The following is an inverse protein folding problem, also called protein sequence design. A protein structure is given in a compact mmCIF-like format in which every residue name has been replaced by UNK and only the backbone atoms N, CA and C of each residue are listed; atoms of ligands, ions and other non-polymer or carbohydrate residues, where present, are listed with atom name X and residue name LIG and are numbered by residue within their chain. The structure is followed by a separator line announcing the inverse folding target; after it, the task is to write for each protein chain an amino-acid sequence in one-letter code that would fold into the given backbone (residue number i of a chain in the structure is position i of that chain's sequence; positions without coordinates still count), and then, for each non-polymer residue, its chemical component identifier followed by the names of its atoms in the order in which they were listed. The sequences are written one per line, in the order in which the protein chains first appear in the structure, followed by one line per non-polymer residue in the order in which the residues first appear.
data_IF_810334595528
#
_entry.id   IF_810334595528
#
_cell.length_a   1.000
_cell.length_b   1.000
_cell.length_c   1.000
_cell.angle_alpha   90.00
_cell.angle_beta   90.00
_cell.angle_gamma   90.00
#
_symmetry.space_group_name_H-M   'P 1'
#
loop_
_entity.id
_entity.type
_entity.pdbx_description
1 polymer ?
#
# COMPACT_ATOMS: atom_id res chain seq x y z
N UNK A 1 7.01 20.46 6.22
CA UNK A 1 6.87 19.71 5.01
C UNK A 1 6.54 18.20 5.69
N UNK A 2 5.58 18.09 4.97
CA UNK A 2 5.09 16.28 5.25
C UNK A 2 6.48 15.38 4.23
N UNK A 3 7.21 14.22 4.60
CA UNK A 3 8.34 13.87 3.87
C UNK A 3 8.05 12.21 4.72
N UNK A 4 7.60 11.44 3.54
CA UNK A 4 7.23 9.88 3.55
C UNK A 4 8.36 9.52 3.02
N UNK A 5 9.10 8.29 3.50
CA UNK A 5 10.06 7.74 2.74
C UNK A 5 9.21 6.15 2.53
N UNK A 6 9.92 5.72 1.13
CA UNK A 6 9.27 4.55 0.70
C UNK A 6 10.91 3.89 0.58
N UNK A 7 10.89 2.77 1.00
CA UNK A 7 11.76 2.11 0.87
C UNK A 7 11.98 0.59 1.02
N UNK A 8 12.85 -0.36 0.00
CA UNK A 8 12.74 -1.69 0.27
C UNK A 8 13.76 -2.47 1.30
N UNK A 9 13.45 -3.50 2.21
CA UNK A 9 14.87 -4.14 2.43
C UNK A 9 15.33 -5.77 1.75
N UNK A 10 16.66 -5.52 1.51
CA UNK A 10 17.51 -6.65 1.02
C UNK A 10 16.38 -8.22 0.77
N UNK A 11 16.64 -8.60 -0.03
CA UNK A 11 16.44 -10.37 -0.15
C UNK A 11 17.41 -10.90 0.94
N UNK A 12 16.92 -11.65 1.77
CA UNK A 12 17.80 -12.45 2.63
C UNK A 12 18.93 -13.08 2.00
N UNK A 13 18.80 -13.30 0.90
CA UNK A 13 20.00 -14.18 -0.13
C UNK A 13 21.02 -13.40 -0.06
N UNK A 14 20.82 -12.09 -0.23
CA UNK A 14 21.98 -10.98 -0.53
C UNK A 14 22.92 -10.42 1.22
N UNK A 15 22.41 -11.64 1.79
CA UNK A 15 23.80 -11.59 2.88
C UNK A 15 23.81 -10.52 4.01
N UNK A 16 23.53 -11.32 4.89
CA UNK A 16 23.36 -10.45 6.52
C UNK A 16 24.23 -9.03 6.73
N UNK A 17 25.25 -8.90 6.20
CA UNK A 17 25.87 -7.52 5.92
C UNK A 17 24.96 -6.76 5.29
N UNK A 18 24.22 -6.66 4.31
CA UNK A 18 23.31 -6.19 3.55
C UNK A 18 22.51 -5.50 3.92
N UNK A 19 21.85 -6.95 4.91
CA UNK A 19 20.69 -6.84 5.77
C UNK A 19 20.92 -6.05 7.24
N UNK A 20 21.95 -6.45 7.72
CA UNK A 20 22.62 -5.13 8.94
C UNK A 20 22.41 -3.88 8.18
N UNK A 21 23.14 -3.42 7.07
CA UNK A 21 23.18 -2.03 6.65
C UNK A 21 22.17 -1.29 6.36
N UNK A 22 20.77 -1.90 5.60
CA UNK A 22 19.61 -1.87 5.74
C UNK A 22 19.00 -1.16 7.16
N UNK A 23 18.88 -2.17 8.12
CA UNK A 23 18.62 -1.86 8.95
C UNK A 23 19.06 -0.56 10.31
N UNK A 24 20.51 -0.82 9.97
CA UNK A 24 21.65 0.84 10.01
C UNK A 24 20.39 1.84 9.76
N UNK A 25 20.66 1.81 8.40
CA UNK A 25 19.76 3.40 7.20
C UNK A 25 18.44 3.30 8.09
N UNK A 26 17.41 1.95 8.10
CA UNK A 26 16.21 2.27 8.63
C UNK A 26 15.94 2.74 9.83
N UNK A 27 16.54 2.76 10.59
CA UNK A 27 16.55 3.17 12.49
C UNK A 27 17.13 4.63 12.10
N UNK A 28 18.14 5.07 11.12
CA UNK A 28 18.21 6.42 11.00
C UNK A 28 17.61 7.55 10.12
N UNK A 29 17.01 6.68 9.02
CA UNK A 29 15.52 7.08 8.40
C UNK A 29 14.56 7.54 9.37
N UNK A 30 14.11 6.56 10.04
CA UNK A 30 13.08 6.68 11.05
C UNK A 30 12.73 8.21 11.67
N UNK A 31 13.73 8.19 11.94
CA UNK A 31 13.92 9.57 13.16
C UNK A 31 13.95 11.06 11.98
N UNK A 32 14.19 10.28 10.63
CA UNK A 32 14.36 12.08 10.07
C UNK A 32 12.94 12.00 8.91
N UNK A 33 12.30 11.10 9.19
CA UNK A 33 10.97 11.13 8.50
C UNK A 33 9.25 11.36 9.17
N UNK A 34 8.39 11.87 8.38
CA UNK A 34 7.16 11.65 9.24
C UNK A 34 6.63 10.09 9.16
N UNK A 35 6.74 9.66 8.04
CA UNK A 35 6.00 7.95 7.87
C UNK A 35 7.01 7.73 7.27
N UNK A 36 7.64 6.74 7.23
CA UNK A 36 8.50 5.62 6.65
C UNK A 36 7.69 4.26 6.35
N UNK A 37 7.55 4.03 5.21
CA UNK A 37 6.95 2.71 4.37
C UNK A 37 8.03 1.71 4.05
N UNK A 38 7.78 0.73 4.36
CA UNK A 38 9.13 -0.47 4.72
C UNK A 38 8.49 -1.97 3.77
N UNK A 39 9.06 -1.73 2.44
CA UNK A 39 8.71 -3.23 2.05
C UNK A 39 9.76 -4.18 1.85
N UNK A 40 9.11 -5.62 2.50
CA UNK A 40 10.05 -6.72 2.39
C UNK A 40 10.37 -7.32 1.26
N UNK A 41 11.12 -7.50 0.85
CA UNK A 41 11.65 -8.34 -0.26
C UNK A 41 10.97 -10.13 -0.33
N UNK A 42 11.88 -10.00 0.59
CA UNK A 42 11.78 -11.63 0.83
C UNK A 42 9.81 -12.18 0.96
N UNK A 43 8.95 -11.19 1.49
CA UNK A 43 7.63 -11.53 0.93
C UNK A 43 7.41 -10.93 -0.33
N UNK A 44 7.77 -10.06 -1.48
CA UNK A 44 7.61 -10.20 -2.64
C UNK A 44 8.16 -11.57 -2.98
N UNK A 45 9.11 -12.39 -2.70
CA UNK A 45 9.56 -14.11 -3.72
C UNK A 45 8.27 -14.43 -2.89
N UNK A 46 7.83 -14.71 -1.92
CA UNK A 46 6.73 -15.48 -1.33
C UNK A 46 5.58 -15.23 -2.26
N UNK A 47 5.33 -14.64 -2.63
CA UNK A 47 4.06 -14.01 -3.67
C UNK A 47 4.35 -14.38 -4.85
N UNK A 48 5.31 -14.25 -5.47
CA UNK A 48 5.56 -14.78 -6.72
C UNK A 48 6.07 -16.46 -6.71
N UNK A 49 6.41 -17.02 -6.09
CA UNK A 49 6.78 -18.66 -5.78
C UNK A 49 7.68 -18.93 -6.07
N UNK A 50 8.18 -20.40 -5.90
CA UNK A 50 9.35 -20.67 -5.81
C UNK A 50 10.29 -20.58 -7.56
N UNK A 51 9.22 -20.74 -8.33
CA UNK A 51 10.21 -20.93 -9.25
C UNK A 51 10.56 -19.57 -10.24
N UNK A 52 10.05 -18.23 -9.31
CA UNK A 52 10.47 -16.59 -9.92
C UNK A 52 11.90 -16.93 -9.52
N UNK A 53 12.21 -16.20 -11.14
CA UNK A 53 13.49 -15.52 -11.11
C UNK A 53 14.00 -14.61 -10.63
N UNK A 54 15.55 -14.50 -10.10
CA UNK A 54 15.58 -13.63 -9.46
C UNK A 54 15.51 -11.60 -10.23
N UNK A 55 15.22 -12.15 -11.62
CA UNK A 55 14.94 -10.89 -12.36
C UNK A 55 13.52 -10.70 -12.15
N UNK A 56 12.83 -11.52 -11.70
CA UNK A 56 11.28 -10.80 -11.80
C UNK A 56 10.93 -10.79 -10.15
N UNK A 57 12.17 -11.29 -9.43
CA UNK A 57 11.84 -10.63 -7.83
C UNK A 57 12.08 -8.98 -7.71
N UNK A 58 13.21 -8.83 -8.28
CA UNK A 58 13.91 -7.37 -8.35
C UNK A 58 12.62 -6.67 -8.87
N UNK A 59 12.27 -6.94 -10.14
CA UNK A 59 11.03 -5.88 -11.39
C UNK A 59 10.25 -5.68 -10.25
N UNK A 60 9.39 -6.88 -9.35
CA UNK A 60 8.21 -6.76 -8.56
C UNK A 60 8.76 -5.88 -7.77
N UNK A 61 10.04 -5.90 -7.13
CA UNK A 61 9.92 -4.70 -5.99
C UNK A 61 10.03 -3.51 -6.66
N UNK A 62 10.31 -3.04 -7.71
CA UNK A 62 10.78 -1.56 -8.34
C UNK A 62 9.31 -1.63 -8.69
N UNK A 63 7.98 -2.45 -8.74
CA UNK A 63 6.75 -1.86 -9.75
C UNK A 63 6.15 -1.76 -7.98
N UNK A 64 6.49 -2.58 -6.98
CA UNK A 64 5.62 -2.32 -5.93
C UNK A 64 6.13 -1.01 -5.51
N UNK A 65 7.53 -0.41 -5.53
CA UNK A 65 7.76 0.70 -4.90
C UNK A 65 7.50 1.86 -5.64
N UNK A 66 7.10 1.71 -7.18
CA UNK A 66 6.60 2.66 -8.26
C UNK A 66 5.12 2.89 -7.29
N UNK A 67 4.30 1.30 -7.58
CA UNK A 67 2.61 1.87 -7.01
C UNK A 67 2.82 2.57 -5.46
N UNK A 68 3.70 2.13 -4.95
CA UNK A 68 3.66 2.92 -3.31
C UNK A 68 3.77 4.51 -3.87
N UNK A 69 4.97 4.91 -4.25
CA UNK A 69 4.89 6.28 -4.57
C UNK A 69 3.84 7.02 -5.45
N UNK A 70 3.54 6.27 -6.22
CA UNK A 70 2.44 6.63 -7.51
C UNK A 70 1.29 6.70 -6.86
N UNK A 71 0.52 5.72 -5.91
CA UNK A 71 -0.57 5.87 -5.07
C UNK A 71 -0.93 7.29 -4.35
N UNK A 72 0.52 7.22 -3.49
CA UNK A 72 0.72 8.57 -2.30
C UNK A 72 0.17 9.60 -3.66
N UNK A 73 1.14 9.94 -4.43
CA UNK A 73 1.12 11.33 -5.53
C UNK A 73 0.10 11.24 -6.24
N UNK A 74 -0.96 10.35 -6.50
CA UNK A 74 -2.01 10.45 -7.10
C UNK A 74 -3.41 10.51 -6.20
N UNK A 75 -3.48 10.24 -4.92
CA UNK A 75 -4.08 10.03 -4.04
C UNK A 75 -4.01 12.50 -3.69
N UNK A 76 -2.85 13.12 -3.78
CA UNK A 76 -2.46 14.42 -3.85
C UNK A 76 -2.92 15.44 -5.18
N UNK A 77 -2.86 14.85 -6.43
CA UNK A 77 -2.44 15.31 -7.56
C UNK A 77 -3.93 15.05 -8.35
N UNK A 78 -4.55 14.05 -8.54
CA UNK A 78 -5.30 13.68 -9.26
C UNK A 78 -6.67 13.70 -9.19
N UNK A 79 -7.22 14.46 -9.33
CA UNK A 79 -9.18 14.42 -9.22
C UNK A 79 -9.76 13.16 -9.10
N UNK A 80 -10.20 12.76 -8.27
CA UNK A 80 -11.41 11.88 -8.27
C UNK A 80 -12.32 12.24 -8.23
N UNK A 81 -13.81 11.71 -7.99
CA UNK A 81 -15.25 11.61 -7.56
C UNK A 81 -14.89 11.85 -5.86
N UNK A 82 -13.70 11.35 -5.42
CA UNK A 82 -13.58 11.58 -3.91
C UNK A 82 -12.38 12.27 -3.41
N UNK A 83 -12.23 13.48 -3.66
CA UNK A 83 -10.90 13.85 -3.58
C UNK A 83 -10.20 13.99 -1.59
N UNK A 84 -8.96 13.47 -1.47
CA UNK A 84 -8.36 13.45 -0.23
C UNK A 84 -7.79 14.54 0.08
N UNK A 85 -8.45 15.16 0.83
CA UNK A 85 -7.68 17.07 1.21
C UNK A 85 -6.39 16.23 1.91
N UNK A 86 -5.32 17.37 1.40
CA UNK A 86 -3.78 17.00 1.60
C UNK A 86 -3.57 17.21 3.28
N UNK A 87 -4.92 17.44 3.95
CA UNK A 87 -4.05 17.82 5.69
C UNK A 87 -5.38 16.58 5.72
N UNK A 88 -6.01 15.57 5.45
CA UNK A 88 -6.15 14.06 5.65
C UNK A 88 -5.16 13.09 5.95
N UNK A 89 -4.59 13.27 4.47
CA UNK A 89 -3.31 12.81 4.44
C UNK A 89 -1.86 12.67 5.42
N UNK A 90 -1.90 13.94 5.71
CA UNK A 90 -0.95 14.95 6.57
C UNK A 90 -1.45 14.25 7.75
N UNK A 91 -2.60 13.95 8.23
CA UNK A 91 -3.52 13.27 9.65
C UNK A 91 -2.45 12.29 9.46
N UNK A 92 -2.92 10.99 8.97
CA UNK A 92 -2.60 9.49 8.72
C UNK A 92 -1.25 9.42 8.47
N UNK A 93 -0.55 10.44 7.85
CA UNK A 93 0.48 9.56 7.66
C UNK A 93 1.77 11.10 8.44
N UNK A 94 1.62 11.68 8.84
CA UNK A 94 2.22 12.79 10.15
C UNK A 94 2.57 12.33 11.18
N UNK A 95 1.78 11.01 11.56
CA UNK A 95 1.97 10.10 12.93
C UNK A 95 3.24 9.76 12.69
N UNK A 96 4.57 9.66 14.01
CA UNK A 96 5.67 9.80 13.74
C UNK A 96 5.68 7.86 13.68
N UNK A 97 6.11 7.22 13.18
CA UNK A 97 6.14 5.47 13.26
C UNK A 97 6.58 4.84 11.48
N UNK A 98 6.18 3.54 11.31
CA UNK A 98 6.63 2.44 10.44
C UNK A 98 4.69 2.20 9.87
N UNK A 99 5.39 2.52 8.57
CA UNK A 99 3.88 2.44 7.92
C UNK A 99 4.03 1.05 7.20
N UNK A 100 3.35 0.03 6.72
CA UNK A 100 3.41 -0.76 5.87
C UNK A 100 2.02 -0.38 4.66
N UNK A 101 2.32 -1.12 3.23
CA UNK A 101 1.47 -1.08 2.52
C UNK A 101 1.13 -2.43 1.81
N UNK A 102 -0.20 -2.45 1.18
CA UNK A 102 -0.67 -3.59 0.84
C UNK A 102 -1.05 -3.00 -0.59
N UNK A 103 -1.41 -3.88 -1.68
CA UNK A 103 -2.16 -3.49 -3.22
C UNK A 103 -2.83 -4.94 -3.38
N UNK A 104 -4.26 -4.89 -3.85
CA UNK A 104 -4.94 -5.86 -4.65
C UNK A 104 -5.50 -5.16 -5.79
N UNK A 105 -5.32 -5.99 -7.06
CA UNK A 105 -6.22 -5.82 -8.36
C UNK A 105 -6.57 -7.17 -8.44
N UNK A 106 -7.91 -6.29 -8.97
CA UNK A 106 -8.59 -7.82 -9.36
C UNK A 106 -9.89 -7.06 -10.47
N UNK A 107 -10.44 -8.12 -10.98
CA UNK A 107 -11.81 -8.13 -12.12
C UNK A 107 -12.52 -8.56 -11.96
N UNK A 108 -13.80 -8.62 -12.82
CA UNK A 108 -14.90 -9.33 -12.35
C UNK A 108 -16.29 -8.94 -11.72
N UNK A 109 -17.14 -9.76 -11.74
CA UNK A 109 -18.32 -8.78 -10.65
C UNK A 109 -17.87 -8.70 -9.20
N UNK A 110 -16.69 -9.32 -8.76
CA UNK A 110 -16.76 -8.92 -6.72
C UNK A 110 -15.46 -8.24 -7.23
N UNK A 111 -15.07 -8.04 -8.08
CA UNK A 111 -13.53 -7.06 -8.21
C UNK A 111 -13.24 -5.87 -7.20
N UNK A 112 -13.63 -4.90 -6.51
CA UNK A 112 -13.66 -4.29 -5.46
C UNK A 112 -13.49 -4.48 -4.60
N UNK A 113 -14.20 -5.75 -3.69
CA UNK A 113 -13.96 -7.41 -2.63
C UNK A 113 -12.77 -7.75 -2.81
N UNK A 114 -12.86 -8.44 -3.83
CA UNK A 114 -11.12 -9.22 -3.76
C UNK A 114 -10.11 -8.30 -4.20
N UNK A 115 -9.93 -7.28 -4.80
CA UNK A 115 -9.22 -6.42 -4.74
C UNK A 115 -8.88 -6.11 -3.05
N UNK A 116 -9.53 -5.21 -2.48
CA UNK A 116 -9.56 -4.84 -0.92
C UNK A 116 -9.45 -5.95 -0.04
N UNK A 117 -10.29 -7.27 -0.38
CA UNK A 117 -9.74 -8.24 0.59
C UNK A 117 -7.75 -8.73 0.50
N UNK A 118 -7.18 -8.77 -1.09
CA UNK A 118 -5.73 -8.95 -1.47
C UNK A 118 -5.02 -8.05 -0.76
N UNK A 119 -5.61 -6.64 -0.91
CA UNK A 119 -4.76 -5.12 -0.42
C UNK A 119 -4.50 -5.48 1.12
N UNK A 120 -5.12 -5.53 1.91
CA UNK A 120 -5.08 -6.44 3.46
C UNK A 120 -4.78 -7.85 3.92
N UNK A 121 -4.57 -8.78 2.83
CA UNK A 121 -4.10 -10.24 2.89
C UNK A 121 -2.68 -10.36 2.52
N UNK A 122 -2.25 -8.73 1.78
CA UNK A 122 -1.27 -8.55 0.84
C UNK A 122 -0.05 -8.78 1.66
N UNK A 123 1.18 -10.14 1.41
CA UNK A 123 1.99 -10.62 2.08
C UNK A 123 3.49 -9.57 2.81
N UNK A 124 3.13 -8.43 1.91
CA UNK A 124 4.01 -7.27 2.41
C UNK A 124 3.41 -6.90 3.91
N UNK A 125 2.13 -6.87 4.22
CA UNK A 125 1.45 -6.36 5.42
C UNK A 125 1.65 -7.78 6.34
N UNK A 126 1.76 -8.89 6.46
CA UNK A 126 1.79 -9.96 6.93
C UNK A 126 2.82 -9.72 8.26
N UNK A 127 2.54 -10.04 9.29
CA UNK A 127 3.38 -9.83 10.49
C UNK A 127 2.88 -8.67 11.37
N UNK A 128 1.84 -8.01 10.55
CA UNK A 128 1.23 -6.38 11.31
C UNK A 128 -0.01 -6.71 11.54
N UNK A 129 -0.34 -6.68 12.39
CA UNK A 129 -2.08 -6.44 12.74
C UNK A 129 -2.37 -5.14 12.19
N UNK A 130 -3.29 -5.02 11.42
CA UNK A 130 -3.98 -3.95 10.44
C UNK A 130 -5.00 -3.45 11.84
N UNK A 131 -5.43 -4.36 13.05
CA UNK A 131 -5.92 -3.93 14.50
C UNK A 131 -4.80 -3.62 15.16
N UNK A 132 -3.51 -2.90 15.11
CA UNK A 132 -2.78 -1.97 15.75
C UNK A 132 -2.59 -0.96 14.90
N UNK A 133 -3.17 -0.54 13.77
CA UNK A 133 -3.21 0.63 12.81
C UNK A 133 -4.09 1.58 13.83
N UNK A 134 -3.10 2.64 13.89
CA UNK A 134 -4.08 4.07 14.37
C UNK A 134 -4.55 5.01 13.14
N UNK A 135 -3.90 4.86 11.81
CA UNK A 135 -4.37 5.05 10.92
C UNK A 135 -4.39 4.45 9.49
N UNK A 136 -5.66 4.36 8.88
CA UNK A 136 -5.71 3.61 7.21
C UNK A 136 -5.64 4.99 6.25
N UNK A 137 -4.75 5.04 4.90
CA UNK A 137 -4.72 5.29 3.83
C UNK A 137 -5.34 4.37 2.88
N UNK A 138 -6.70 4.47 2.51
CA UNK A 138 -6.93 3.77 1.10
C UNK A 138 -7.03 4.67 -0.44
N UNK A 139 -6.85 3.78 -1.09
CA UNK A 139 -6.72 4.27 -2.39
C UNK A 139 -7.49 3.24 -3.85
N UNK A 140 -8.88 3.58 -3.89
CA UNK A 140 -9.24 3.02 -4.98
C UNK A 140 -8.92 3.51 -6.24
N UNK A 141 -7.96 2.79 -7.09
CA UNK A 141 -8.24 3.67 -8.74
C UNK A 141 -8.74 2.37 -9.63
N UNK A 142 -9.92 2.96 -10.18
CA UNK A 142 -10.57 2.66 -11.54
C UNK A 142 -10.62 3.32 -12.53
N UNK A 143 -11.83 2.65 -13.27
CA UNK A 143 -12.42 3.40 -14.66
C UNK A 143 -13.21 4.45 -13.90
N UNK A 144 -13.79 5.41 -14.89
CA UNK A 144 -14.95 6.40 -14.19
C UNK A 144 -16.29 5.33 -13.67
N UNK A 145 -16.67 4.29 -14.49
CA UNK A 145 -17.65 3.31 -14.37
C UNK A 145 -17.54 2.60 -12.83
N UNK A 146 -16.88 2.90 -12.12
CA UNK A 146 -16.86 1.64 -10.69
C UNK A 146 -17.96 2.68 -9.74
N UNK A 147 -18.87 1.40 -9.60
CA UNK A 147 -20.33 2.01 -8.87
C UNK A 147 -19.94 1.88 -7.39
N UNK A 148 -20.95 2.69 -6.76
CA UNK A 148 -21.04 3.13 -5.37
C UNK A 148 -20.73 2.67 -4.07
N UNK A 149 -21.94 1.19 -4.72
CA UNK A 149 -21.68 -0.21 -4.25
C UNK A 149 -20.34 -0.87 -3.91
N UNK A 150 -19.69 -0.86 -5.49
CA UNK A 150 -18.66 -1.39 -5.29
C UNK A 150 -17.11 -0.91 -4.27
N UNK A 151 -17.47 0.73 -4.39
CA UNK A 151 -16.56 1.05 -3.52
C UNK A 151 -17.02 0.76 -1.88
N UNK A 152 -18.15 0.51 -1.86
CA UNK A 152 -18.70 0.47 -0.24
C UNK A 152 -18.41 -0.54 0.08
N UNK A 153 -18.94 -1.92 -0.85
CA UNK A 153 -18.39 -2.72 -0.17
C UNK A 153 -16.66 -3.22 -0.24
N UNK A 154 -15.56 -2.47 -0.83
CA UNK A 154 -14.40 -2.44 -0.68
C UNK A 154 -14.08 -2.33 0.58
N UNK A 155 -14.55 -0.81 1.21
CA UNK A 155 -14.34 -0.56 1.93
C UNK A 155 -14.70 -0.82 3.81
N UNK A 156 -15.85 -1.84 3.63
CA UNK A 156 -16.88 -2.63 4.55
C UNK A 156 -15.67 -3.85 4.50
N UNK A 157 -15.29 -4.24 3.69
CA UNK A 157 -14.25 -5.40 3.60
C UNK A 157 -12.84 -4.89 4.30
N UNK A 158 -12.13 -3.65 3.98
CA UNK A 158 -11.05 -2.98 4.63
C UNK A 158 -11.05 -2.80 6.20
N UNK A 159 -12.59 -1.94 6.53
CA UNK A 159 -13.05 -1.83 7.93
C UNK A 159 -13.30 -3.29 8.55
N UNK A 160 -13.32 -4.32 8.53
CA UNK A 160 -13.45 -5.63 9.12
C UNK A 160 -11.79 -6.14 9.49
N UNK A 161 -11.25 -5.67 8.82
CA UNK A 161 -9.30 -5.89 9.47
C UNK A 161 -8.98 -4.77 9.87
N UNK A 162 -9.24 -3.54 10.43
CA UNK A 162 -9.11 -2.79 10.86
C UNK A 162 -9.45 -2.50 12.67
N UNK A 163 -9.09 -1.66 13.66
CA UNK A 163 -9.80 -1.18 14.50
C UNK A 163 -10.76 -0.44 14.32
N UNK A 164 -11.93 -0.67 15.58
CA UNK A 164 -13.00 0.25 15.02
C UNK A 164 -12.44 1.53 15.58
N UNK A 165 -11.39 1.90 16.36
CA UNK A 165 -10.75 3.37 16.41
C UNK A 165 -9.71 4.06 15.25
N UNK A 166 -9.59 3.10 14.40
CA UNK A 166 -8.86 3.91 13.70
C UNK A 166 -9.49 4.55 12.50
N UNK A 167 -8.47 5.80 12.59
CA UNK A 167 -8.90 6.34 11.34
C UNK A 167 -8.43 6.22 9.93
N UNK A 168 -9.68 6.04 9.18
CA UNK A 168 -9.48 5.77 7.56
C UNK A 168 -9.91 6.52 7.01
N UNK A 169 -9.05 7.33 6.16
CA UNK A 169 -9.23 7.75 5.28
C UNK A 169 -9.40 7.01 3.42
N UNK A 170 -9.80 7.51 2.91
CA UNK A 170 -9.99 6.71 1.62
C UNK A 170 -10.17 8.06 0.46
N UNK A 171 -9.26 7.65 -0.64
CA UNK A 171 -9.42 8.53 -1.88
C UNK A 171 -10.29 7.91 -2.89
N UNK A 172 -10.48 8.06 -4.47
CA UNK A 172 -10.75 7.24 -5.50
C UNK A 172 -9.59 8.22 -6.68
N UNK A 173 -9.85 7.55 -7.24
CA UNK A 173 -8.64 7.59 -8.44
C UNK A 173 -9.34 7.10 -9.77
N UNK A 174 -9.60 7.96 -10.91
CA UNK A 174 -9.61 7.23 -11.91
C UNK A 174 -8.82 7.65 -13.18
N UNK A 175 -8.43 5.86 -13.33
CA UNK A 175 -7.59 5.89 -14.53
C UNK A 175 -8.29 4.55 -15.50
N UNK A 176 -8.31 5.25 -17.27
CA UNK A 176 -8.85 4.90 -18.08
C UNK A 176 -8.22 3.34 -18.63
N UNK A 177 -7.04 3.23 -18.44
CA UNK A 177 -6.25 2.32 -18.56
C UNK A 177 -6.34 0.95 -17.65
N UNK A 178 -7.22 1.35 -16.62
CA UNK A 178 -7.30 0.06 -15.74
C UNK A 178 -8.63 -0.85 -16.57
N UNK A 179 -9.59 -0.29 -17.53
CA UNK A 179 -10.43 -1.16 -18.09
C UNK A 179 -11.29 -1.75 -17.05
N UNK A 180 -11.49 -3.05 -17.35
CA UNK A 180 -12.65 -3.52 -16.27
C UNK A 180 -12.24 -4.07 -14.45
N UNK A 181 -10.33 -3.64 -14.57
CA UNK A 181 -9.90 -4.24 -13.48
C UNK A 181 -10.40 -2.63 -12.09
N UNK A 182 -9.85 -2.80 -11.03
CA UNK A 182 -9.95 -2.17 -9.94
C UNK A 182 -8.47 -2.77 -8.75
N UNK A 183 -8.17 -1.88 -8.95
CA UNK A 183 -6.91 -1.53 -7.70
C UNK A 183 -7.22 -0.71 -6.31
N UNK A 184 -6.92 -1.57 -5.39
CA UNK A 184 -7.11 -1.14 -3.75
C UNK A 184 -5.54 -1.12 -3.37
N UNK A 185 -4.96 0.36 -3.07
CA UNK A 185 -4.15 0.73 -2.64
C UNK A 185 -4.15 0.38 -0.85
N UNK A 186 -3.98 0.08 0.43
CA UNK A 186 -3.89 0.16 1.44
C UNK A 186 -2.92 0.75 2.32
N UNK A 187 -2.39 1.55 2.89
CA UNK A 187 -1.02 2.18 3.45
C UNK A 187 -1.63 2.59 4.91
#
# INVERSE_FOLDING_TARGET
ILTVAVVTKPFSFEGGKRMRNAELGLNQLKNRVHSLIVILNDKLEEELGEDATMRECFEKADEVLFNACAGIAELIQKVGQINLDFEDVRTVMGTRGTAMMGSGEAEGPDRAVTAASMAVTCPLLEGVELRGAKGLLVNITAQEGIRMSEVRSAMETIKNYADSDALIVFGTVYDDSMGDKVRVTVI
#
